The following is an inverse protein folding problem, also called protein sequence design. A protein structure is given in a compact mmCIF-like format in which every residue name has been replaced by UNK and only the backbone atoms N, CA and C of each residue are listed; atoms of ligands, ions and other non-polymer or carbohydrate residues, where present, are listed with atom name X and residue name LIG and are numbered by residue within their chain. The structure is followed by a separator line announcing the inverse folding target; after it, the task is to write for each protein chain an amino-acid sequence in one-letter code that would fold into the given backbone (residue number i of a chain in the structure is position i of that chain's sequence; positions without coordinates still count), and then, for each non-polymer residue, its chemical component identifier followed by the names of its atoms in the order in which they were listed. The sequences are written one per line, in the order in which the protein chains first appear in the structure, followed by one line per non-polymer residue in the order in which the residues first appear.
data_IF_635563303086
#
_entry.id   IF_635563303086
#
_cell.length_a   1.000
_cell.length_b   1.000
_cell.length_c   1.000
_cell.angle_alpha   90.00
_cell.angle_beta   90.00
_cell.angle_gamma   90.00
#
_symmetry.space_group_name_H-M   'P 1'
#
loop_
_entity.id
_entity.type
_entity.pdbx_description
1 polymer ?
#
# COMPACT_ATOMS: atom_id res chain seq x y z
N UNK A 1 13.35 12.06 -3.34
CA UNK A 1 12.63 10.85 -2.85
C UNK A 1 12.76 11.16 -0.90
N UNK A 2 11.56 11.21 -0.38
CA UNK A 2 11.45 11.66 0.69
C UNK A 2 10.94 10.32 2.10
N UNK A 3 11.56 9.81 3.31
CA UNK A 3 11.29 9.12 3.94
C UNK A 3 9.94 8.31 3.85
N UNK A 4 9.24 9.34 3.36
CA UNK A 4 7.70 8.79 3.39
C UNK A 4 7.23 8.01 1.91
N UNK A 5 8.24 8.64 0.73
CA UNK A 5 8.16 7.52 -0.40
C UNK A 5 8.85 6.45 -0.22
N UNK A 6 9.81 6.40 0.21
CA UNK A 6 10.43 5.02 0.47
C UNK A 6 9.76 4.13 1.85
N UNK A 7 8.70 4.49 2.58
CA UNK A 7 8.54 3.96 3.75
C UNK A 7 7.69 3.17 3.08
N UNK A 8 6.39 4.32 2.02
CA UNK A 8 5.49 3.68 1.10
C UNK A 8 6.14 2.49 0.16
N UNK A 9 6.85 2.51 -0.07
CA UNK A 9 7.94 1.91 -1.39
C UNK A 9 8.18 0.52 -0.81
N UNK A 10 8.29 0.74 0.36
CA UNK A 10 9.20 -0.90 1.32
C UNK A 10 7.92 -1.54 1.71
N UNK A 11 6.83 -0.47 2.12
CA UNK A 11 6.13 -1.51 2.54
C UNK A 11 5.48 -2.02 1.53
N UNK A 12 4.51 -1.74 0.75
CA UNK A 12 4.13 -1.92 -0.76
C UNK A 12 4.72 -3.43 -1.15
N UNK A 13 5.93 -3.13 -1.39
CA UNK A 13 6.83 -4.25 -1.89
C UNK A 13 6.94 -5.54 -0.87
N UNK A 14 6.94 -5.22 0.56
CA UNK A 14 7.06 -6.68 1.54
C UNK A 14 5.69 -6.87 1.42
N UNK A 15 4.25 -6.08 1.71
CA UNK A 15 3.20 -7.27 1.31
C UNK A 15 2.94 -7.92 -0.29
N UNK A 16 3.58 -7.43 -1.23
CA UNK A 16 3.44 -7.96 -2.58
C UNK A 16 4.22 -9.68 -2.16
N UNK A 17 5.37 -9.73 -1.60
CA UNK A 17 6.04 -10.76 -1.32
C UNK A 17 4.87 -11.65 -0.29
N UNK A 18 4.56 -10.82 0.84
CA UNK A 18 3.75 -11.79 1.83
C UNK A 18 2.37 -12.14 0.52
N UNK A 19 1.73 -11.36 -0.18
CA UNK A 19 0.40 -11.97 -0.76
C UNK A 19 0.92 -13.16 -2.20
N UNK A 20 2.22 -13.07 -2.80
CA UNK A 20 3.12 -13.61 -3.75
C UNK A 20 3.34 -15.34 -2.98
N UNK A 21 3.89 -15.24 -2.01
CA UNK A 21 4.86 -16.39 -0.75
C UNK A 21 3.70 -17.10 0.11
N UNK A 22 2.74 -16.32 0.67
CA UNK A 22 2.05 -16.60 1.81
C UNK A 22 0.05 -16.48 1.13
N UNK A 23 -0.24 -15.77 0.58
CA UNK A 23 -1.75 -15.91 -0.05
C UNK A 23 -2.05 -16.70 -1.02
N UNK A 24 -0.65 -16.31 -2.09
CA UNK A 24 -1.23 -17.18 -3.45
C UNK A 24 -1.42 -18.14 -3.13
N UNK A 25 -0.73 -19.54 -2.42
CA UNK A 25 -0.87 -21.06 -2.29
C UNK A 25 -1.67 -21.34 -1.06
N UNK A 26 -2.50 -20.34 -0.10
CA UNK A 26 -3.41 -20.54 0.14
C UNK A 26 -5.18 -20.59 0.22
N UNK A 27 -5.53 -21.52 0.61
CA UNK A 27 -7.52 -21.28 0.47
C UNK A 27 -7.79 -20.22 0.25
N UNK A 28 -7.61 -19.10 0.17
CA UNK A 28 -8.64 -17.46 0.01
C UNK A 28 -8.65 -16.78 -0.71
N UNK A 29 -10.39 -17.14 -0.71
CA UNK A 29 -11.48 -16.82 -1.36
C UNK A 29 -10.77 -15.44 -2.40
N UNK A 30 -10.91 -15.62 -3.90
CA UNK A 30 -10.25 -14.85 -5.02
C UNK A 30 -10.22 -13.37 -5.20
N UNK A 31 -11.26 -12.67 -4.13
CA UNK A 31 -11.63 -11.52 -3.92
C UNK A 31 -10.26 -10.90 -2.89
N UNK A 32 -9.74 -11.42 -2.13
CA UNK A 32 -9.17 -11.30 -0.83
C UNK A 32 -7.87 -10.99 -1.48
N UNK A 33 -7.33 -12.13 -2.63
CA UNK A 33 -5.81 -12.05 -3.41
C UNK A 33 -5.93 -11.36 -4.04
N UNK A 34 -7.00 -10.40 -4.81
CA UNK A 34 -7.61 -9.18 -5.85
C UNK A 34 -7.11 -8.03 -5.14
N UNK A 35 -8.03 -8.22 -4.07
CA UNK A 35 -7.75 -7.22 -2.84
C UNK A 35 -6.53 -6.34 -2.46
N UNK A 36 -5.90 -7.59 -2.02
CA UNK A 36 -4.30 -7.84 -1.40
C UNK A 36 -3.35 -6.69 -2.46
N UNK A 37 -3.35 -7.77 -3.77
CA UNK A 37 -2.51 -7.48 -5.36
C UNK A 37 -2.85 -5.66 -5.33
N UNK A 38 -4.36 -5.43 -5.53
CA UNK A 38 -4.17 -4.23 -6.33
C UNK A 38 -4.07 -2.85 -4.44
N UNK A 39 -3.99 -3.37 -3.31
CA UNK A 39 -3.56 -2.52 -1.85
C UNK A 39 -1.78 -2.58 -2.65
N UNK A 40 -1.20 -3.55 -3.04
CA UNK A 40 0.41 -3.31 -3.01
C UNK A 40 0.68 -2.57 -4.24
N UNK A 41 -0.27 -2.76 -5.46
CA UNK A 41 0.24 -2.35 -6.79
C UNK A 41 -0.01 -0.64 -6.15
N UNK A 42 -1.14 -0.05 -5.73
CA UNK A 42 -1.47 1.68 -5.26
C UNK A 42 -0.63 1.81 -4.47
N UNK A 43 0.30 1.44 -3.80
CA UNK A 43 0.87 1.90 -2.26
C UNK A 43 2.56 1.87 -2.84
N UNK A 44 3.03 0.75 -3.55
CA UNK A 44 4.00 0.97 -4.57
C UNK A 44 3.77 2.38 -6.10
N UNK A 45 3.14 2.51 -6.37
CA UNK A 45 2.21 3.76 -7.22
C UNK A 45 2.60 4.77 -6.32
N UNK A 46 1.95 4.96 -5.38
CA UNK A 46 2.26 5.79 -4.55
C UNK A 46 3.64 6.44 -3.95
N UNK A 47 4.47 5.75 -3.80
CA UNK A 47 5.69 5.95 -3.80
C UNK A 47 6.49 6.63 -5.19
N UNK A 48 6.01 6.78 -6.36
CA UNK A 48 6.75 7.02 -7.31
C UNK A 48 5.69 8.43 -7.51
N UNK A 49 4.58 8.39 -7.82
CA UNK A 49 3.37 9.54 -8.02
C UNK A 49 2.81 10.20 -6.33
N UNK A 50 3.61 10.02 -5.89
CA UNK A 50 2.74 11.02 -4.25
C UNK A 50 0.76 10.93 -4.25
N UNK A 51 0.55 10.35 -5.01
CA UNK A 51 -0.84 10.04 -5.05
C UNK A 51 -1.04 8.60 -4.15
N UNK A 52 -1.90 8.95 -3.03
CA UNK A 52 -1.98 7.60 -2.03
C UNK A 52 -4.02 8.03 -2.19
N UNK A 53 -4.82 6.96 -2.54
CA UNK A 53 -6.42 7.10 -1.89
C UNK A 53 -6.18 7.21 -0.51
N UNK A 54 -5.76 6.29 0.29
CA UNK A 54 -5.84 6.72 1.94
C UNK A 54 -5.15 8.33 2.54
N UNK A 55 -4.13 8.60 2.15
CA UNK A 55 -3.55 9.70 2.49
C UNK A 55 -4.37 10.55 2.04
N UNK A 56 -5.41 10.82 0.73
CA UNK A 56 -6.28 11.47 0.45
C UNK A 56 -7.59 11.72 1.34
N UNK A 57 -7.79 10.58 1.57
CA UNK A 57 -9.24 10.45 2.50
C UNK A 57 -8.39 10.72 4.31
N UNK A 58 -7.83 10.76 4.29
CA UNK A 58 -6.97 11.16 5.89
C UNK A 58 -7.14 12.44 5.98
N UNK A 59 -6.47 13.32 4.88
CA UNK A 59 -6.69 14.25 4.92
C UNK A 59 -8.05 15.41 4.41
N UNK A 60 -9.12 14.45 4.05
CA UNK A 60 -10.53 14.71 4.56
C UNK A 60 -10.99 14.72 5.09
N UNK A 61 -10.53 13.40 6.23
CA UNK A 61 -10.89 13.70 7.67
C UNK A 61 -10.38 14.21 8.35
N UNK A 62 -9.31 15.19 8.02
CA UNK A 62 -8.33 16.51 8.76
C UNK A 62 -7.59 15.70 9.51
N UNK A 63 -6.84 14.94 9.37
CA UNK A 63 -6.17 14.30 10.11
C UNK A 63 -5.16 15.05 9.40
N UNK A 64 -3.82 14.80 10.60
CA UNK A 64 -3.14 16.11 10.38
C UNK A 64 -1.53 15.45 9.95
N UNK A 65 -0.66 15.08 9.05
CA UNK A 65 0.46 14.85 8.91
C UNK A 65 1.36 15.10 9.75
N UNK A 66 2.18 13.90 10.46
CA UNK A 66 2.87 14.77 11.69
C UNK A 66 4.57 14.66 10.45
N UNK A 67 4.59 16.66 10.57
CA UNK A 67 5.88 16.70 10.19
C UNK A 67 7.02 17.14 11.14
N UNK A 68 8.12 15.88 11.08
CA UNK A 68 8.90 16.15 11.82
C UNK A 68 10.26 17.32 11.44
#
# INVERSE_FOLDING_TARGET
MTMDRMLRLTSGVVLLIVLLVGIMPSDVHWFWKAFLAFMSINQIQSAFTNWCPVVTLYRKLGIKECTC
#
